data_IF_025012081087
#
_entry.id   IF_025012081087
#
_cell.length_a   1.000
_cell.length_b   1.000
_cell.length_c   1.000
_cell.angle_alpha   90.00
_cell.angle_beta   90.00
_cell.angle_gamma   90.00
#
_symmetry.space_group_name_H-M   'P 1'
#
loop_
_entity.id
_entity.type
_entity.pdbx_description
1 polymer ?
#
# COMPACT_ATOMS: atom_id res chain seq x y z
N UNK A 1 31.54 -6.32 7.05
CA UNK A 1 31.42 -5.01 6.20
C UNK A 1 30.83 -5.25 4.98
N UNK A 2 29.99 -3.95 4.95
CA UNK A 2 28.93 -4.41 3.67
C UNK A 2 30.17 -2.98 2.72
N UNK A 3 30.31 -3.68 1.34
CA UNK A 3 30.86 -2.51 0.55
C UNK A 3 30.14 -1.75 0.21
N UNK A 4 30.73 -0.12 0.67
CA UNK A 4 30.44 1.36 -0.05
C UNK A 4 30.17 0.79 -1.67
N UNK A 5 29.01 0.52 -2.05
CA UNK A 5 28.98 0.65 -3.37
C UNK A 5 28.84 2.18 -3.78
N UNK A 6 29.84 2.30 -4.44
CA UNK A 6 30.46 3.80 -5.33
C UNK A 6 28.51 4.31 -5.95
N UNK A 7 28.16 4.77 -5.23
CA UNK A 7 26.47 5.28 -6.29
C UNK A 7 26.61 6.80 -6.28
N UNK A 8 26.56 6.42 -7.53
CA UNK A 8 26.58 7.46 -8.77
C UNK A 8 25.38 8.63 -8.44
N UNK A 9 25.83 9.59 -7.89
CA UNK A 9 24.92 10.71 -7.38
C UNK A 9 24.79 12.03 -8.68
N UNK A 10 23.47 11.59 -9.48
CA UNK A 10 23.30 13.27 -10.55
C UNK A 10 23.79 14.33 -9.86
N UNK A 11 24.41 15.00 -10.59
CA UNK A 11 24.84 16.61 -10.16
C UNK A 11 25.21 16.69 -8.77
N UNK A 12 25.99 15.84 -8.58
CA UNK A 12 26.46 15.96 -7.03
C UNK A 12 27.32 17.27 -6.75
N UNK A 13 28.37 17.35 -8.17
CA UNK A 13 28.98 18.42 -7.80
C UNK A 13 28.53 19.65 -8.00
N UNK A 14 27.54 20.21 -8.97
CA UNK A 14 26.41 21.41 -8.98
C UNK A 14 25.68 21.56 -7.52
N UNK A 15 25.57 21.00 -6.85
CA UNK A 15 24.84 20.94 -5.52
C UNK A 15 25.75 21.44 -4.50
N UNK A 16 27.15 20.78 -4.31
CA UNK A 16 28.09 20.93 -3.67
C UNK A 16 28.29 22.66 -4.10
N UNK A 17 28.78 22.91 -4.98
CA UNK A 17 29.22 24.12 -5.58
C UNK A 17 27.67 25.23 -5.16
N UNK A 18 26.86 24.64 -5.46
CA UNK A 18 25.75 25.51 -5.12
C UNK A 18 25.69 25.78 -3.66
N UNK A 19 25.85 24.89 -2.91
CA UNK A 19 25.99 25.14 -1.59
C UNK A 19 26.84 24.28 -0.66
N UNK A 20 27.88 25.50 -0.83
CA UNK A 20 29.07 24.60 -0.07
C UNK A 20 29.17 24.47 1.46
N UNK A 21 28.53 24.56 2.02
CA UNK A 21 28.10 24.16 3.56
C UNK A 21 27.63 22.80 3.46
N UNK A 22 27.49 22.21 2.21
CA UNK A 22 27.19 21.25 2.20
C UNK A 22 27.90 19.83 2.56
N UNK A 23 29.25 20.39 2.12
CA UNK A 23 29.98 19.45 1.49
C UNK A 23 30.68 18.77 2.33
N UNK A 24 30.87 19.15 3.92
CA UNK A 24 31.12 18.03 4.78
C UNK A 24 30.42 16.98 5.08
N UNK A 25 29.32 17.37 4.49
CA UNK A 25 28.21 16.09 4.79
C UNK A 25 28.33 15.25 3.57
N UNK A 26 29.36 15.55 2.15
CA UNK A 26 29.01 14.65 1.48
C UNK A 26 28.53 13.02 1.28
N UNK A 27 29.63 12.24 2.37
CA UNK A 27 29.44 11.41 2.79
C UNK A 27 28.12 10.36 2.81
N UNK A 28 27.30 11.27 4.02
CA UNK A 28 26.04 11.30 4.67
C UNK A 28 24.96 11.42 3.26
N UNK A 29 24.88 12.33 1.95
CA UNK A 29 24.53 12.55 0.79
C UNK A 29 24.50 10.95 0.01
N UNK A 30 25.58 10.77 -0.13
CA UNK A 30 26.07 9.19 -0.83
C UNK A 30 24.85 8.45 -0.11
N UNK A 31 25.47 8.30 1.05
CA UNK A 31 24.70 7.22 1.78
C UNK A 31 23.33 6.78 1.43
N UNK A 32 22.45 8.50 1.55
CA UNK A 32 20.67 8.62 1.42
C UNK A 32 20.36 8.14 0.34
N UNK A 33 21.45 8.71 -0.70
CA UNK A 33 21.01 8.32 -2.09
C UNK A 33 21.46 6.62 -2.70
N UNK A 34 22.25 6.10 -1.96
CA UNK A 34 22.25 4.33 -2.14
C UNK A 34 20.93 4.33 -1.36
N UNK A 35 20.27 4.54 -0.03
CA UNK A 35 19.61 4.05 0.52
C UNK A 35 18.15 4.20 -0.39
N UNK A 36 17.82 5.24 -1.41
CA UNK A 36 17.13 5.64 -2.09
C UNK A 36 16.91 5.03 -3.05
N UNK A 37 18.00 4.18 -4.20
CA UNK A 37 18.17 3.68 -5.08
C UNK A 37 18.19 1.96 -4.68
N UNK A 38 18.37 1.70 -3.75
CA UNK A 38 18.39 0.89 -2.73
C UNK A 38 16.77 0.20 -2.93
N UNK A 39 15.97 1.28 -2.50
CA UNK A 39 14.29 0.37 -2.06
C UNK A 39 13.73 0.77 -3.49
N UNK A 40 14.24 2.18 -4.12
CA UNK A 40 13.99 2.21 -5.65
C UNK A 40 14.05 0.76 -6.72
N UNK A 41 15.53 0.43 -6.46
CA UNK A 41 15.48 -0.83 -7.28
C UNK A 41 14.54 -2.26 -7.22
N UNK A 42 14.15 -2.32 -5.21
CA UNK A 42 13.21 -3.10 -4.50
C UNK A 42 11.63 -2.70 -4.95
N UNK A 43 11.25 -1.69 -5.13
CA UNK A 43 9.97 -1.44 -5.99
C UNK A 43 9.94 -1.40 -7.22
N UNK A 44 10.72 -1.59 -8.27
CA UNK A 44 11.01 -1.86 -9.40
C UNK A 44 10.98 -3.06 -9.91
N UNK A 45 11.59 -4.50 -8.77
CA UNK A 45 11.38 -5.46 -9.20
C UNK A 45 10.44 -6.09 -9.14
N UNK A 46 9.79 -5.38 -7.63
CA UNK A 46 8.99 -6.51 -6.98
C UNK A 46 7.21 -6.09 -7.78
N UNK A 47 7.05 -4.64 -7.45
CA UNK A 47 5.84 -4.27 -8.01
C UNK A 47 5.85 -3.48 -8.99
N UNK A 48 6.86 -3.15 -10.01
CA UNK A 48 6.52 -2.94 -11.51
C UNK A 48 6.62 -1.50 -11.32
N UNK A 49 7.39 -0.99 -10.24
CA UNK A 49 7.82 0.16 -10.38
C UNK A 49 7.17 1.63 -10.12
N UNK A 50 7.09 2.54 -9.68
CA UNK A 50 6.55 3.65 -8.62
C UNK A 50 5.19 4.06 -9.00
N UNK A 51 4.63 3.90 -10.44
CA UNK A 51 3.86 4.28 -11.04
C UNK A 51 2.89 2.94 -10.38
N UNK A 52 3.02 2.14 -10.62
CA UNK A 52 2.15 0.94 -10.07
C UNK A 52 1.77 0.77 -8.73
N UNK A 53 3.08 0.75 -8.58
CA UNK A 53 3.34 1.05 -6.62
C UNK A 53 2.34 1.89 -5.74
N UNK A 54 2.37 3.08 -6.40
CA UNK A 54 1.28 4.55 -6.00
C UNK A 54 0.26 3.81 -6.27
N UNK A 55 -0.38 3.22 -6.95
CA UNK A 55 -1.48 3.07 -7.30
C UNK A 55 -2.11 1.23 -6.37
N UNK A 56 -2.01 1.59 -5.00
CA UNK A 56 -2.50 0.75 -4.33
C UNK A 56 -4.09 0.69 -3.62
N UNK A 57 -4.27 2.05 -3.87
CA UNK A 57 -5.68 2.72 -3.67
C UNK A 57 -6.86 1.63 -4.42
N UNK A 58 -6.10 1.53 -5.82
CA UNK A 58 -7.08 0.18 -6.47
C UNK A 58 -7.50 -0.88 -6.32
N UNK A 59 -6.39 -1.26 -5.02
CA UNK A 59 -6.69 -2.81 -4.46
C UNK A 59 -7.24 -2.52 -3.34
N UNK A 60 -6.17 -1.62 -2.25
CA UNK A 60 -6.46 -1.74 -1.22
C UNK A 60 -8.35 -0.91 -0.61
N UNK A 61 -8.80 -1.09 0.31
CA UNK A 61 -10.25 -0.40 0.20
C UNK A 61 -11.36 -1.29 0.13
N UNK A 62 -12.48 -0.63 0.37
CA UNK A 62 -13.87 -0.93 -0.79
C UNK A 62 -13.86 -0.60 -2.24
N UNK A 63 -13.92 -1.65 -3.11
CA UNK A 63 -13.78 -1.37 -4.43
C UNK A 63 -15.09 -2.66 -4.70
N UNK A 64 -16.14 -1.83 -5.83
CA UNK A 64 -17.28 -2.32 -6.34
C UNK A 64 -17.13 -3.02 -7.79
N UNK A 65 -16.86 -3.81 -7.50
CA UNK A 65 -16.76 -4.64 -9.25
C UNK A 65 -17.82 -4.58 -10.38
N UNK A 66 -17.82 -5.14 -11.50
CA UNK A 66 -18.13 -5.12 -12.51
C UNK A 66 -19.68 -5.89 -12.29
N UNK A 67 -19.41 -6.84 -11.40
CA UNK A 67 -21.00 -7.68 -10.96
C UNK A 67 -21.52 -7.30 -9.92
N UNK A 68 -21.47 -5.71 -9.35
CA UNK A 68 -21.70 -4.80 -8.14
C UNK A 68 -21.64 -5.63 -7.14
N UNK A 69 -20.76 -6.69 -7.13
CA UNK A 69 -19.87 -7.48 -5.29
C UNK A 69 -18.72 -6.61 -5.21
N UNK A 70 -18.99 -6.37 -3.78
CA UNK A 70 -17.77 -5.62 -3.23
C UNK A 70 -16.31 -6.31 -3.14
N UNK A 71 -15.41 -5.71 -3.17
CA UNK A 71 -14.10 -6.62 -2.73
C UNK A 71 -13.51 -5.31 -1.95
N UNK A 72 -12.85 -5.95 -0.67
CA UNK A 72 -12.30 -5.43 0.54
C UNK A 72 -11.09 -5.81 0.33
N UNK A 73 -10.26 -5.17 0.41
CA UNK A 73 -8.87 -5.25 0.78
C UNK A 73 -7.77 -4.39 2.00
N UNK A 74 -7.35 -5.11 2.93
CA UNK A 74 -6.56 -4.31 4.80
C UNK A 74 -5.28 -5.14 4.47
N UNK A 75 -4.60 -4.01 4.98
CA UNK A 75 -3.32 -4.86 5.45
C UNK A 75 -3.06 -4.37 6.88
N UNK A 76 -3.42 -5.76 7.65
CA UNK A 76 -3.17 -5.66 9.55
C UNK A 76 -2.66 -7.00 9.59
N UNK A 77 -0.95 -6.82 9.38
CA UNK A 77 -0.35 -8.24 9.63
C UNK A 77 -0.47 -8.90 11.60
N UNK A 78 -0.70 -7.92 12.47
CA UNK A 78 -0.90 -8.20 13.95
C UNK A 78 -2.29 -8.84 13.97
N UNK A 79 -3.03 -8.50 13.40
CA UNK A 79 -4.52 -9.29 13.24
C UNK A 79 -4.35 -10.75 13.44
N UNK A 80 -5.21 -11.18 14.37
CA UNK A 80 -5.32 -13.12 14.16
C UNK A 80 -6.92 -12.85 13.44
N UNK A 81 -7.92 -12.18 13.58
CA UNK A 81 -8.79 -12.14 12.55
C UNK A 81 -9.34 -10.71 11.93
N UNK A 82 -10.07 -10.89 10.62
CA UNK A 82 -10.68 -9.32 10.71
C UNK A 82 -12.19 -9.40 10.22
N UNK A 83 -12.90 -8.36 10.71
CA UNK A 83 -14.29 -8.68 9.59
C UNK A 83 -14.85 -7.42 9.17
N UNK A 84 -15.56 -7.39 8.06
CA UNK A 84 -16.70 -6.65 7.49
C UNK A 84 -17.89 -6.36 8.61
N UNK A 85 -17.81 -4.78 8.63
CA UNK A 85 -19.13 -4.96 9.20
C UNK A 85 -19.99 -3.09 8.87
N UNK A 86 -20.62 -3.15 8.87
CA UNK A 86 -21.78 -1.72 8.65
C UNK A 86 -22.98 -1.67 8.71
N UNK A 87 -23.56 -0.72 8.77
CA UNK A 87 -25.48 -0.49 8.07
C UNK A 87 -25.75 -1.35 7.25
N UNK A 88 -25.33 -1.89 5.76
CA UNK A 88 -25.43 -3.22 4.97
C UNK A 88 -25.62 -4.50 6.00
N UNK A 89 -25.09 -4.66 7.16
CA UNK A 89 -25.33 -5.58 7.83
C UNK A 89 -25.60 -5.89 9.43
N UNK A 90 -26.56 -4.56 9.60
CA UNK A 90 -26.73 -4.75 11.06
C UNK A 90 -25.79 -4.20 11.85
N UNK A 91 -24.10 -3.74 11.48
CA UNK A 91 -23.36 -3.66 12.38
C UNK A 91 -23.23 -5.28 13.07
N UNK A 92 -23.05 -5.88 12.60
CA UNK A 92 -23.08 -7.78 12.86
C UNK A 92 -21.48 -7.91 13.06
N UNK A 93 -20.66 -7.99 14.07
CA UNK A 93 -19.61 -7.83 14.20
C UNK A 93 -18.58 -9.46 13.67
N UNK A 94 -19.26 -10.40 13.23
CA UNK A 94 -19.05 -11.70 12.58
C UNK A 94 -19.28 -12.66 11.45
N UNK A 95 -20.34 -11.73 10.58
CA UNK A 95 -21.06 -12.41 9.80
C UNK A 95 -20.49 -12.21 8.24
N UNK A 96 -18.98 -11.20 8.28
CA UNK A 96 -18.64 -11.36 7.29
C UNK A 96 -16.67 -11.01 7.50
N UNK A 97 -16.41 -12.13 7.53
CA UNK A 97 -14.64 -12.51 7.83
C UNK A 97 -13.97 -12.33 6.91
N UNK A 98 -13.19 -12.06 6.79
CA UNK A 98 -11.78 -11.61 5.93
C UNK A 98 -11.23 -12.85 6.16
N UNK A 99 -10.59 -13.52 4.97
CA UNK A 99 -9.66 -14.01 4.44
C UNK A 99 -8.32 -13.57 4.58
N UNK A 100 -7.15 -14.60 5.15
CA UNK A 100 -6.07 -13.84 6.21
C UNK A 100 -5.47 -14.10 4.39
N UNK A 101 -4.16 -13.65 3.82
CA UNK A 101 -3.37 -13.56 2.68
C UNK A 101 -2.07 -13.82 3.47
N UNK A 102 -1.01 -13.67 2.45
CA UNK A 102 0.21 -13.47 2.68
C UNK A 102 0.46 -12.07 2.75
N UNK A 103 1.76 -11.89 3.49
CA UNK A 103 2.10 -10.61 3.83
C UNK A 103 1.52 -9.55 5.07
N UNK A 104 -0.09 -10.44 5.25
CA UNK A 104 -0.71 -9.76 6.74
C UNK A 104 -1.68 -9.11 5.96
N UNK A 105 -1.58 -9.25 4.68
CA UNK A 105 -3.14 -8.94 3.84
C UNK A 105 -4.53 -9.59 3.92
N UNK A 106 -5.53 -8.95 4.05
CA UNK A 106 -6.80 -9.50 4.01
C UNK A 106 -7.87 -9.12 3.30
N UNK A 107 -8.58 -10.55 2.53
CA UNK A 107 -9.56 -10.74 1.75
C UNK A 107 -11.32 -10.40 1.94
N UNK A 108 -11.86 -9.70 1.44
CA UNK A 108 -13.37 -10.71 1.42
C UNK A 108 -13.84 -10.17 0.16
N UNK A 109 -14.66 -10.92 -0.76
CA UNK A 109 -15.75 -10.38 -1.92
C UNK A 109 -16.97 -10.71 -0.98
N UNK A 110 -17.81 -9.53 -1.42
CA UNK A 110 -19.11 -9.56 -0.79
C UNK A 110 -19.96 -9.79 -1.66
N UNK A 111 -20.75 -10.50 -1.96
CA UNK A 111 -21.29 -10.92 -3.40
C UNK A 111 -22.76 -9.70 -3.64
N UNK A 112 -23.22 -9.47 -4.92
CA UNK A 112 -24.13 -8.22 -5.17
C UNK A 112 -24.90 -9.40 -4.29
N UNK A 113 -26.57 -8.28 -3.88
CA UNK A 113 -27.66 -8.82 -3.50
C UNK A 113 -28.23 -9.74 -4.75
N UNK A 114 -29.02 -10.32 -4.22
CA UNK A 114 -30.22 -11.30 -4.84
C UNK A 114 -31.22 -10.32 -6.22
N UNK A 115 -31.34 -9.31 -5.91
CA UNK A 115 -31.49 -8.04 -7.03
C UNK A 115 -30.65 -7.74 -7.82
N UNK A 116 -29.48 -8.25 -8.01
CA UNK A 116 -28.27 -7.87 -8.23
C UNK A 116 -26.97 -6.57 -8.35
N UNK A 117 -28.01 -5.66 -6.97
CA UNK A 117 -27.52 -4.03 -6.65
C UNK A 117 -26.31 -4.45 -5.62
N UNK A 118 -25.85 -3.52 -5.35
CA UNK A 118 -24.40 -3.48 -4.71
C UNK A 118 -24.85 -3.82 -2.93
N UNK A 119 -24.16 -4.59 -2.57
CA UNK A 119 -24.24 -4.62 -1.29
C UNK A 119 -24.11 -4.09 0.03
N UNK A 120 -23.49 -2.97 -0.28
CA UNK A 120 -22.99 -1.52 0.52
C UNK A 120 -23.09 -0.65 -0.28
N UNK A 121 -24.55 -0.03 0.58
CA UNK A 121 -25.17 1.14 -0.21
C UNK A 121 -23.79 2.29 -0.28
N UNK A 122 -24.08 3.08 -1.15
CA UNK A 122 -23.45 4.39 -1.66
C UNK A 122 -24.04 5.63 0.02
N UNK A 123 -23.00 6.34 0.38
CA UNK A 123 -22.63 6.87 1.68
C UNK A 123 -24.00 6.05 3.04
N UNK A 124 -24.00 4.71 2.58
CA UNK A 124 -24.06 4.03 4.39
C UNK A 124 -22.18 4.04 5.00
N UNK A 125 -22.84 3.46 6.08
CA UNK A 125 -21.13 3.44 7.06
C UNK A 125 -20.66 2.08 6.88
N UNK A 126 -19.68 1.93 6.75
CA UNK A 126 -18.51 1.10 6.98
C UNK A 126 -17.66 0.85 8.48
N UNK A 127 -16.92 -0.32 8.86
CA UNK A 127 -16.22 -0.36 9.83
C UNK A 127 -14.91 -1.80 9.10
N UNK A 128 -14.00 -1.85 9.56
CA UNK A 128 -13.05 -2.99 9.53
C UNK A 128 -12.74 -3.21 11.42
N UNK A 129 -13.03 -4.60 11.61
CA UNK A 129 -12.91 -5.03 13.10
C UNK A 129 -12.11 -5.91 13.28
#
# INVERSE_FOLDING_TARGET
MSTDTEVEIPRLKDLLERDPYIKDHEKEIKRRYGCFQKVLKQINENEGGLEKFSRGYEKFGFHVNQDNSVTVHEWAPGAQALFVKGDFNDWNKTSHPMKKLEFGKWEITIPAKEDGSCPIPHMSRVKVR
#
